data_IF_718704175523
#
_entry.id   IF_718704175523
#
_cell.length_a   1.000
_cell.length_b   1.000
_cell.length_c   1.000
_cell.angle_alpha   90.00
_cell.angle_beta   90.00
_cell.angle_gamma   90.00
#
_symmetry.space_group_name_H-M   'P 1'
#
loop_
_entity.id
_entity.type
_entity.pdbx_description
1 polymer ?
#
# COMPACT_ATOMS: atom_id res chain seq x y z
N UNK A 1 -20.65 -32.31 -21.87
CA UNK A 1 -19.54 -31.43 -20.26
C UNK A 1 -18.49 -30.56 -20.94
N UNK A 2 -19.37 -28.74 -21.54
CA UNK A 2 -18.14 -27.87 -21.78
C UNK A 2 -17.26 -27.54 -20.76
N UNK A 3 -16.23 -27.86 -20.60
CA UNK A 3 -14.95 -27.11 -19.83
C UNK A 3 -14.84 -25.82 -20.20
N UNK A 4 -15.28 -24.94 -19.61
CA UNK A 4 -14.88 -23.41 -19.62
C UNK A 4 -13.76 -23.43 -18.69
N UNK A 5 -12.43 -23.16 -20.05
CA UNK A 5 -11.25 -22.85 -19.30
C UNK A 5 -11.40 -21.15 -18.52
N UNK A 6 -11.83 -20.99 -17.78
CA UNK A 6 -11.31 -19.86 -17.08
C UNK A 6 -10.35 -19.42 -17.42
N UNK A 7 -10.19 -18.18 -18.58
CA UNK A 7 -8.85 -17.31 -18.32
C UNK A 7 -9.13 -16.66 -17.55
N UNK A 8 -8.22 -16.47 -16.54
CA UNK A 8 -7.83 -14.89 -15.35
C UNK A 8 -7.91 -13.89 -16.32
N UNK A 9 -8.87 -13.08 -16.03
CA UNK A 9 -8.88 -11.72 -17.00
C UNK A 9 -7.05 -10.99 -16.08
N UNK A 10 -6.38 -10.51 -17.14
CA UNK A 10 -5.52 -10.05 -16.30
C UNK A 10 -5.74 -8.53 -16.47
N UNK A 11 -6.31 -8.04 -15.06
CA UNK A 11 -6.53 -6.47 -14.30
C UNK A 11 -5.62 -6.38 -14.59
N UNK A 12 -5.24 -4.83 -15.77
CA UNK A 12 -4.19 -3.85 -15.57
C UNK A 12 -4.66 -2.96 -14.59
N UNK A 13 -3.49 -2.75 -13.84
CA UNK A 13 -3.56 -2.05 -12.31
C UNK A 13 -3.32 -0.44 -12.94
N UNK A 14 -4.44 0.16 -12.66
CA UNK A 14 -4.30 1.65 -12.80
C UNK A 14 -4.18 2.79 -11.81
N UNK A 15 -2.72 3.09 -11.49
CA UNK A 15 -2.23 4.46 -10.56
C UNK A 15 -1.76 5.92 -11.60
N UNK A 16 -2.05 6.73 -10.57
CA UNK A 16 -1.49 7.89 -11.31
C UNK A 16 -0.63 8.61 -10.17
N UNK A 17 -0.41 8.30 -9.22
CA UNK A 17 0.01 8.99 -7.60
C UNK A 17 0.60 7.67 -6.85
N UNK A 18 1.99 8.00 -6.44
CA UNK A 18 1.74 7.22 -5.14
C UNK A 18 1.42 8.21 -3.55
N UNK A 19 0.79 7.63 -3.17
CA UNK A 19 0.41 8.73 -1.84
C UNK A 19 1.04 7.85 -0.96
N UNK A 20 2.09 8.43 -0.38
CA UNK A 20 3.29 7.98 0.93
C UNK A 20 2.41 8.96 2.18
N UNK A 21 2.00 7.69 3.26
CA UNK A 21 1.13 8.68 4.44
C UNK A 21 2.05 8.09 5.40
N UNK A 22 2.77 8.86 5.88
CA UNK A 22 3.79 8.35 7.68
C UNK A 22 3.06 8.86 8.68
N UNK A 23 3.45 8.08 9.59
CA UNK A 23 3.67 8.63 11.15
C UNK A 23 4.29 7.80 12.12
N UNK A 24 5.44 8.04 11.79
CA UNK A 24 6.47 7.76 12.75
C UNK A 24 6.90 8.56 14.22
N UNK A 25 7.26 8.03 15.22
CA UNK A 25 7.72 9.11 16.36
C UNK A 25 8.74 9.91 15.79
N UNK A 26 8.62 11.43 16.53
CA UNK A 26 9.58 12.37 16.57
C UNK A 26 11.16 11.37 16.96
N UNK A 27 12.04 11.75 15.82
CA UNK A 27 13.79 11.17 16.48
C UNK A 27 13.65 10.00 15.40
N UNK A 28 12.76 9.23 14.92
CA UNK A 28 12.73 8.20 13.92
C UNK A 28 13.17 8.82 12.29
N UNK A 29 13.75 7.65 11.77
CA UNK A 29 14.34 8.17 10.49
C UNK A 29 12.88 8.05 9.58
N UNK A 30 12.94 9.43 9.04
CA UNK A 30 11.47 9.74 7.52
C UNK A 30 11.65 8.94 6.89
N UNK A 31 11.73 8.20 6.29
CA UNK A 31 11.54 6.90 5.45
C UNK A 31 10.96 6.93 3.99
N UNK A 32 9.80 7.11 4.54
CA UNK A 32 8.43 8.18 3.46
C UNK A 32 8.75 9.16 3.10
N UNK A 33 9.06 10.08 3.75
CA UNK A 33 9.59 11.25 2.65
C UNK A 33 10.91 11.39 2.37
N UNK A 34 12.04 10.37 2.29
CA UNK A 34 12.93 9.91 1.71
C UNK A 34 12.78 9.50 0.91
N UNK A 35 11.91 8.26 0.35
CA UNK A 35 11.23 7.88 -0.76
C UNK A 35 9.86 8.79 -1.80
N UNK A 36 9.25 9.80 -0.86
CA UNK A 36 8.70 11.03 -2.34
C UNK A 36 9.77 11.25 -2.77
N UNK A 37 10.36 12.12 -1.94
CA UNK A 37 11.90 13.09 -2.58
C UNK A 37 12.24 11.99 -4.36
N UNK A 38 12.59 10.61 -3.64
CA UNK A 38 13.01 9.66 -4.94
C UNK A 38 11.78 9.88 -5.76
N UNK A 39 10.77 9.81 -5.71
CA UNK A 39 9.83 9.37 -6.83
C UNK A 39 9.44 10.92 -6.99
N UNK A 40 9.78 12.11 -6.59
CA UNK A 40 10.11 12.93 -7.30
C UNK A 40 10.77 13.04 -8.53
N UNK A 41 12.23 12.52 -8.43
CA UNK A 41 12.74 12.86 -9.59
C UNK A 41 12.27 11.71 -10.83
N UNK A 42 12.00 11.04 -10.30
CA UNK A 42 11.71 9.93 -11.12
C UNK A 42 10.45 10.41 -12.06
N UNK A 43 9.30 11.31 -11.53
CA UNK A 43 7.95 11.76 -12.11
C UNK A 43 8.27 12.87 -13.28
N UNK A 44 9.61 13.15 -13.32
CA UNK A 44 10.65 13.93 -14.22
C UNK A 44 10.64 13.06 -15.56
N UNK A 45 10.73 11.82 -14.98
CA UNK A 45 10.93 10.67 -16.34
C UNK A 45 9.74 10.09 -16.88
N UNK A 46 8.44 10.01 -16.23
CA UNK A 46 6.91 9.33 -16.00
C UNK A 46 6.18 10.60 -15.58
N UNK A 47 5.81 11.04 -16.38
CA UNK A 47 4.96 12.19 -16.88
C UNK A 47 3.45 12.00 -16.18
N UNK A 48 3.18 10.67 -15.79
CA UNK A 48 1.85 10.21 -15.47
C UNK A 48 2.03 10.53 -13.87
N UNK A 49 3.14 10.32 -12.90
CA UNK A 49 3.83 10.03 -12.15
C UNK A 49 3.37 10.85 -10.74
N UNK A 50 2.80 11.13 -10.16
CA UNK A 50 2.02 12.38 -9.15
C UNK A 50 2.47 12.08 -7.76
N UNK A 51 3.58 11.68 -6.92
CA UNK A 51 3.98 12.29 -5.77
C UNK A 51 3.58 12.65 -5.09
N UNK A 52 2.50 11.91 -3.98
CA UNK A 52 2.57 12.71 -2.65
C UNK A 52 2.95 12.15 -1.05
N UNK A 53 3.28 13.11 -0.57
CA UNK A 53 3.33 13.10 1.06
C UNK A 53 2.46 13.80 1.83
N UNK A 54 2.12 13.14 3.15
CA UNK A 54 1.63 13.76 4.22
C UNK A 54 1.86 12.81 5.19
N UNK A 55 2.53 13.81 6.01
CA UNK A 55 2.70 13.10 7.75
C UNK A 55 1.41 13.20 8.63
N UNK A 56 0.71 12.33 9.60
CA UNK A 56 -0.44 12.36 10.39
C UNK A 56 0.16 11.94 11.23
N UNK A 57 0.03 12.28 12.57
CA UNK A 57 0.09 12.30 13.98
C UNK A 57 -0.85 11.18 14.87
N UNK A 58 -2.06 11.25 14.44
CA UNK A 58 -3.64 10.75 15.09
C UNK A 58 -4.60 9.71 14.32
N UNK A 59 -4.74 8.59 14.58
CA UNK A 59 -6.28 8.06 14.11
C UNK A 59 -6.88 9.13 13.13
N UNK A 60 -7.56 10.38 13.88
CA UNK A 60 -8.19 10.98 13.46
C UNK A 60 -7.66 11.67 12.13
N UNK A 61 -6.65 12.27 12.43
CA UNK A 61 -5.98 12.93 11.16
C UNK A 61 -5.93 11.99 9.74
N UNK A 62 -5.21 10.92 10.37
CA UNK A 62 -5.32 9.77 9.30
C UNK A 62 -6.47 9.32 8.53
N UNK A 63 -8.12 9.40 9.35
CA UNK A 63 -9.07 9.28 8.88
C UNK A 63 -9.74 10.47 8.05
N UNK A 64 -9.12 11.39 8.45
CA UNK A 64 -9.37 12.66 7.56
C UNK A 64 -9.13 12.79 6.43
N UNK A 65 -8.06 12.56 6.49
CA UNK A 65 -6.82 12.22 5.19
C UNK A 65 -7.52 11.01 3.92
N UNK A 66 -7.86 10.24 4.54
CA UNK A 66 -8.41 8.92 3.40
C UNK A 66 -9.55 9.35 2.80
N UNK A 67 -10.72 10.30 3.77
CA UNK A 67 -11.98 10.89 3.20
C UNK A 67 -11.38 11.49 1.96
N UNK A 68 -10.37 12.54 2.59
CA UNK A 68 -10.28 13.51 1.18
C UNK A 68 -9.73 13.14 0.00
N UNK A 69 -8.57 11.40 0.65
CA UNK A 69 -8.46 11.11 -1.00
C UNK A 69 -9.44 10.31 -1.86
N UNK A 70 -10.39 10.06 -1.19
CA UNK A 70 -12.06 9.33 -1.23
C UNK A 70 -12.42 10.28 -2.36
N UNK A 71 -12.27 11.94 -1.85
CA UNK A 71 -13.06 12.81 -2.57
C UNK A 71 -12.20 13.21 -3.77
N UNK A 72 -10.60 13.02 -3.84
CA UNK A 72 -10.09 13.35 -5.19
C UNK A 72 -10.22 12.33 -6.33
N UNK A 73 -10.84 10.89 -6.06
CA UNK A 73 -10.90 10.36 -7.24
C UNK A 73 -11.71 10.47 -7.72
N UNK A 74 -12.67 11.26 -7.27
CA UNK A 74 -13.58 11.74 -8.61
C UNK A 74 -12.81 13.04 -10.00
N UNK A 75 -11.99 13.17 -9.59
CA UNK A 75 -10.91 14.44 -10.28
C UNK A 75 -10.45 13.34 -11.25
N UNK A 76 -10.48 11.80 -11.39
CA UNK A 76 -9.08 11.20 -11.91
C UNK A 76 -7.86 11.02 -11.17
N UNK A 77 -7.77 11.34 -9.68
CA UNK A 77 -6.55 10.68 -8.86
C UNK A 77 -6.82 9.26 -9.02
N UNK A 78 -5.97 8.79 -9.12
CA UNK A 78 -5.86 7.15 -8.84
C UNK A 78 -4.38 6.63 -7.73
N UNK A 79 -4.93 6.66 -7.04
CA UNK A 79 -4.07 6.33 -5.59
C UNK A 79 -3.33 5.33 -5.28
N UNK A 80 -2.28 4.85 -5.14
CA UNK A 80 -1.37 3.75 -4.56
C UNK A 80 -0.96 4.21 -3.46
N UNK A 81 -1.71 3.99 -2.28
CA UNK A 81 -1.54 4.14 -1.00
C UNK A 81 -0.10 3.60 -0.29
N UNK A 82 0.75 4.49 0.18
CA UNK A 82 2.19 3.70 0.51
C UNK A 82 2.32 4.19 2.01
N UNK A 83 1.92 2.94 3.21
CA UNK A 83 1.57 2.95 4.49
C UNK A 83 3.00 2.77 5.42
N UNK A 84 3.70 4.60 6.26
CA UNK A 84 4.86 4.35 6.47
C UNK A 84 4.33 4.58 7.90
N UNK A 85 3.77 3.68 9.06
CA UNK A 85 3.10 3.66 10.24
C UNK A 85 3.99 2.44 10.75
N UNK A 86 3.79 2.76 12.39
CA UNK A 86 4.18 1.28 13.21
C UNK A 86 3.34 0.58 13.34
N UNK A 87 3.75 -0.85 13.03
CA UNK A 87 2.26 -1.62 13.46
C UNK A 87 2.62 -2.85 14.28
N UNK A 88 1.57 -3.94 14.06
CA UNK A 88 1.35 -5.08 14.72
C UNK A 88 0.61 -6.09 14.16
N UNK A 89 0.12 -7.38 14.54
CA UNK A 89 -0.63 -8.37 14.54
C UNK A 89 -2.25 -7.37 14.60
N UNK A 90 -2.24 -6.46 15.67
CA UNK A 90 -3.67 -5.79 15.64
C UNK A 90 -3.81 -4.55 15.18
N UNK A 91 -3.21 -4.18 13.86
CA UNK A 91 -3.24 -2.79 13.53
C UNK A 91 -2.01 -1.98 13.63
N UNK A 92 -2.27 -0.64 13.43
CA UNK A 92 -1.56 0.32 13.16
C UNK A 92 -1.12 1.32 14.59
N UNK A 93 -0.01 1.58 14.45
CA UNK A 93 0.17 2.59 15.98
C UNK A 93 0.43 4.09 15.41
N UNK A 94 -0.28 5.39 15.51
CA UNK A 94 0.41 6.20 15.16
C UNK A 94 1.47 7.16 16.16
N UNK A 95 2.09 8.15 15.59
CA UNK A 95 3.41 8.51 16.52
C UNK A 95 2.27 9.21 18.16
N UNK A 96 1.31 9.38 17.53
CA UNK A 96 0.58 9.94 19.25
C UNK A 96 0.60 8.75 20.10
N UNK A 97 0.96 7.76 20.01
CA UNK A 97 0.26 6.90 20.39
C UNK A 97 -1.17 5.97 20.44
N UNK A 98 -2.30 6.84 19.44
CA UNK A 98 -3.62 6.06 18.50
C UNK A 98 -3.26 4.79 18.51
N UNK A 99 -4.23 3.84 18.15
CA UNK A 99 -4.34 2.86 17.44
C UNK A 99 -4.91 2.74 16.21
N UNK A 100 -5.09 1.78 15.29
CA UNK A 100 -6.01 1.95 14.48
C UNK A 100 -6.17 0.73 13.88
N UNK A 101 -7.38 -0.39 14.21
CA UNK A 101 -6.94 -1.90 14.14
C UNK A 101 -7.31 -2.34 12.66
N UNK A 102 -7.27 -3.42 12.13
CA UNK A 102 -7.58 -4.03 10.52
C UNK A 102 -8.70 -4.00 10.30
N UNK A 103 -9.27 -4.11 11.18
CA UNK A 103 -10.96 -4.52 11.11
C UNK A 103 -11.60 -2.69 10.58
N UNK A 104 -11.47 -1.99 11.60
CA UNK A 104 -11.59 -0.41 11.50
C UNK A 104 -10.72 0.19 10.04
N UNK A 105 -9.59 -0.07 10.11
CA UNK A 105 -8.62 -0.02 8.34
C UNK A 105 -9.58 -0.16 7.25
N UNK A 106 -9.69 -1.54 7.44
CA UNK A 106 -10.82 -2.14 6.38
C UNK A 106 -12.07 -1.57 5.67
N UNK A 107 -13.14 -1.21 6.68
CA UNK A 107 -13.97 0.13 6.38
C UNK A 107 -13.88 0.99 5.73
N UNK A 108 -12.74 1.65 5.63
CA UNK A 108 -12.42 3.06 5.38
C UNK A 108 -11.59 2.19 3.96
N UNK A 109 -10.53 1.81 3.79
CA UNK A 109 -10.03 0.98 2.30
C UNK A 109 -11.17 1.07 1.56
N UNK A 110 -12.54 -0.05 1.81
CA UNK A 110 -13.58 -0.55 0.92
C UNK A 110 -13.82 0.91 0.27
N UNK A 111 -14.30 1.82 1.11
CA UNK A 111 -14.59 3.06 0.53
C UNK A 111 -14.02 3.73 -0.20
N UNK A 112 -12.38 3.55 -0.38
CA UNK A 112 -11.57 3.57 -1.53
C UNK A 112 -11.66 2.95 -2.18
N UNK A 113 -11.36 1.69 -2.33
CA UNK A 113 -11.51 0.96 -3.13
C UNK A 113 -12.26 0.74 -4.08
N UNK A 114 -13.98 0.79 -3.80
CA UNK A 114 -14.84 0.97 -4.26
C UNK A 114 -14.99 2.62 -5.61
N UNK A 115 -14.51 3.72 -4.64
CA UNK A 115 -14.43 4.77 -5.59
C UNK A 115 -13.35 5.05 -6.79
N UNK A 116 -12.30 4.10 -6.60
CA UNK A 116 -11.12 3.35 -7.57
C UNK A 116 -11.49 2.37 -8.60
N UNK A 117 -13.10 2.24 -8.21
CA UNK A 117 -13.24 0.98 -9.47
C UNK A 117 -13.02 -0.39 -8.91
N UNK A 118 -12.22 -0.56 -8.22
CA UNK A 118 -11.92 -2.15 -7.04
C UNK A 118 -10.06 -1.96 -8.01
N UNK A 119 -9.75 -1.10 -8.01
CA UNK A 119 -8.37 -0.49 -7.99
C UNK A 119 -7.27 -0.09 -7.40
N UNK A 120 -7.67 -0.09 -5.77
CA UNK A 120 -6.65 0.30 -4.98
C UNK A 120 -5.36 -0.55 -4.42
N UNK A 121 -4.23 -0.56 -4.55
CA UNK A 121 -3.40 -0.99 -4.08
C UNK A 121 -2.91 -0.69 -2.96
N UNK A 122 -2.44 -1.44 -1.93
CA UNK A 122 -1.88 -0.69 -0.40
C UNK A 122 -0.70 -1.46 -0.55
N UNK A 123 0.36 -0.39 -0.03
CA UNK A 123 1.85 -1.32 0.06
C UNK A 123 2.58 -0.56 1.83
N UNK A 124 2.37 -1.74 2.87
CA UNK A 124 2.69 -1.19 4.12
C UNK A 124 4.65 -1.30 4.10
N UNK A 125 4.62 -0.09 4.46
CA UNK A 125 6.66 -0.10 5.14
C UNK A 125 6.15 -0.34 6.85
N UNK A 126 5.34 -1.57 7.43
CA UNK A 126 5.23 -1.48 8.77
C UNK A 126 5.17 -3.11 9.23
N UNK A 127 5.62 -2.82 10.36
CA UNK A 127 5.79 -4.04 10.96
C UNK A 127 4.57 -5.12 11.42
N UNK A 128 4.66 -6.42 10.59
CA UNK A 128 3.75 -7.21 10.77
C UNK A 128 2.11 -6.81 9.90
N UNK A 129 2.62 -5.86 9.23
CA UNK A 129 0.77 -5.46 8.19
C UNK A 129 0.52 -6.57 7.65
N UNK A 130 1.30 -7.73 7.65
CA UNK A 130 0.66 -9.11 6.30
C UNK A 130 -0.70 -9.27 7.01
N UNK A 131 -0.74 -9.22 8.56
CA UNK A 131 -2.09 -9.75 9.41
C UNK A 131 -2.79 -8.95 8.95
N UNK A 132 -2.91 -7.70 8.26
CA UNK A 132 -4.25 -7.06 7.54
C UNK A 132 -4.92 -8.01 6.78
N UNK A 133 -4.61 -9.19 5.81
CA UNK A 133 -4.92 -10.08 4.89
C UNK A 133 -5.79 -10.84 5.50
N UNK A 134 -5.56 -11.70 6.88
CA UNK A 134 -5.97 -12.60 7.57
C UNK A 134 -7.33 -11.75 8.13
N UNK A 135 -7.44 -10.86 8.59
CA UNK A 135 -8.63 -9.86 9.38
C UNK A 135 -9.62 -9.06 8.04
N UNK A 136 -9.37 -9.66 6.51
CA UNK A 136 -10.64 -9.58 5.65
C UNK A 136 -11.62 -10.61 5.83
N UNK A 137 -12.51 -9.56 5.83
CA UNK A 137 -14.26 -10.40 5.72
C UNK A 137 -14.38 -11.02 4.34
N UNK A 138 -14.59 -12.24 4.44
CA UNK A 138 -15.34 -12.60 2.80
C UNK A 138 -16.13 -12.52 2.14
N UNK A 139 -17.13 -11.67 3.21
CA UNK A 139 -18.27 -11.63 2.93
C UNK A 139 -19.24 -10.11 2.60
N UNK A 140 -17.89 -9.35 2.42
CA UNK A 140 -18.38 -8.06 2.02
C UNK A 140 -16.87 -7.47 1.04
N UNK A 141 -17.57 -6.76 0.38
CA UNK A 141 -16.64 -6.44 -0.44
C UNK A 141 -15.13 -6.08 0.22
N UNK A 142 -13.98 -6.15 -0.58
CA UNK A 142 -12.42 -6.32 -0.72
C UNK A 142 -12.03 -4.79 -0.43
N UNK A 143 -10.92 -4.51 1.30
CA UNK A 143 -10.40 -3.35 1.28
C UNK A 143 -9.45 -2.30 0.27
N UNK A 144 -8.76 -3.46 -0.83
CA UNK A 144 -8.10 -3.32 -1.52
C UNK A 144 -8.27 -4.32 -2.73
N UNK A 145 -7.62 -4.26 -3.90
CA UNK A 145 -7.46 -5.36 -4.78
C UNK A 145 -5.75 -5.75 -4.81
N UNK A 146 -4.94 -5.40 -3.74
CA UNK A 146 -3.43 -5.73 -3.72
C UNK A 146 -3.41 -5.40 -2.80
N UNK A 147 -2.38 -5.94 -1.88
CA UNK A 147 -1.32 -5.80 -0.51
C UNK A 147 -0.21 -6.28 -0.47
N UNK A 148 1.22 -5.06 -0.20
CA UNK A 148 2.17 -5.55 0.06
C UNK A 148 2.43 -5.12 1.53
N UNK A 149 3.35 -6.69 1.92
CA UNK A 149 3.16 -6.08 3.41
C UNK A 149 4.09 -7.30 4.17
N UNK A 150 4.88 -7.06 4.83
CA UNK A 150 5.35 -7.83 5.46
C UNK A 150 4.87 -8.65 6.83
N UNK A 151 5.27 -9.88 7.30
CA UNK A 151 4.34 -10.44 8.28
C UNK A 151 5.44 -10.62 9.95
N UNK A 152 6.31 -10.21 9.05
CA UNK A 152 7.35 -9.99 10.32
C UNK A 152 7.71 -8.52 10.62
N UNK A 153 9.04 -8.63 11.46
CA UNK A 153 9.10 -7.10 11.74
C UNK A 153 10.29 -6.55 11.09
N UNK A 154 10.56 -5.00 10.29
CA UNK A 154 11.37 -4.84 8.89
C UNK A 154 12.03 -3.59 9.88
N UNK A 155 13.21 -3.75 9.54
CA UNK A 155 13.93 -1.93 9.88
C UNK A 155 13.69 -1.14 9.02
N UNK A 156 14.23 0.25 9.58
CA UNK A 156 14.54 1.65 9.09
C UNK A 156 15.19 1.07 7.18
N UNK A 157 16.23 0.33 7.27
CA UNK A 157 16.85 0.36 6.39
C UNK A 157 16.13 -0.83 5.32
N UNK A 158 15.66 -2.00 5.46
CA UNK A 158 15.26 -3.25 4.70
C UNK A 158 13.41 -2.18 4.17
N UNK A 159 13.09 -1.21 4.90
CA UNK A 159 12.27 -0.45 4.18
C UNK A 159 12.42 0.74 3.59
N UNK A 160 13.41 1.20 3.31
CA UNK A 160 14.47 2.37 2.56
C UNK A 160 14.57 1.31 1.20
N UNK A 161 15.72 0.85 1.32
CA UNK A 161 16.64 0.36 0.19
C UNK A 161 15.53 -0.66 -0.44
N UNK A 162 14.70 -1.29 0.09
CA UNK A 162 13.52 -1.95 -0.10
C UNK A 162 12.71 -1.64 -1.15
N UNK A 163 11.88 -0.31 -0.76
CA UNK A 163 10.76 0.15 -1.42
C UNK A 163 11.47 1.27 -2.67
N UNK A 164 12.86 1.84 -2.25
CA UNK A 164 13.15 2.48 -3.78
C UNK A 164 13.29 1.46 -4.54
N UNK A 165 14.29 0.35 -4.55
CA UNK A 165 14.32 -0.41 -5.35
C UNK A 165 13.07 -1.04 -6.38
N UNK A 166 11.67 -1.48 -5.05
CA UNK A 166 10.25 -1.26 -5.50
C UNK A 166 9.93 -0.88 -6.41
N UNK A 167 9.68 0.63 -6.40
CA UNK A 167 9.26 1.50 -7.40
C UNK A 167 9.83 2.07 -8.49
N UNK A 168 11.36 1.64 -8.10
CA UNK A 168 12.20 1.86 -9.46
C UNK A 168 11.69 0.26 -10.59
N UNK A 169 11.85 -0.55 -9.72
CA UNK A 169 11.79 -1.86 -11.12
C UNK A 169 9.80 -1.41 -11.22
N UNK A 170 9.13 -1.23 -10.47
CA UNK A 170 7.60 -0.95 -11.20
C UNK A 170 7.38 0.18 -12.18
N UNK A 171 8.04 1.18 -12.01
CA UNK A 171 7.83 1.96 -13.08
C UNK A 171 8.64 1.53 -14.23
N UNK A 172 10.18 0.91 -14.48
CA UNK A 172 10.32 0.26 -15.09
C UNK A 172 10.25 -0.60 -16.01
N UNK A 173 9.37 -1.95 -15.26
CA UNK A 173 9.06 -3.60 -16.27
C UNK A 173 7.72 -3.14 -16.02
N UNK A 174 6.73 -1.97 -15.20
CA UNK A 174 5.57 -2.29 -14.91
C UNK A 174 5.06 -3.53 -14.95
N UNK A 175 5.45 -4.64 -13.78
CA UNK A 175 5.34 -5.82 -13.72
C UNK A 175 5.44 -5.84 -11.98
N UNK A 176 4.58 -6.34 -10.89
CA UNK A 176 4.31 -6.06 -9.75
C UNK A 176 5.35 -7.12 -9.08
N UNK A 177 5.09 -8.68 -9.65
CA UNK A 177 6.05 -9.46 -9.33
C UNK A 177 7.33 -9.54 -9.13
N UNK A 178 8.04 -8.98 -10.68
CA UNK A 178 9.28 -8.37 -10.72
C UNK A 178 9.75 -7.16 -9.64
N UNK A 179 8.82 -5.98 -9.17
CA UNK A 179 8.84 -5.12 -8.75
C UNK A 179 8.80 -5.80 -6.47
N UNK A 180 7.95 -6.96 -6.34
CA UNK A 180 8.11 -7.47 -5.36
C UNK A 180 9.34 -7.92 -5.20
N UNK A 181 10.05 -8.62 -6.08
CA UNK A 181 11.71 -9.40 -6.34
C UNK A 181 12.35 -8.35 -5.71
N UNK A 182 12.51 -7.34 -6.09
CA UNK A 182 13.30 -6.23 -6.13
C UNK A 182 13.45 -5.49 -4.90
N UNK A 183 11.96 -5.12 -4.19
CA UNK A 183 11.89 -5.29 -2.59
C UNK A 183 12.49 -5.97 -1.93
N UNK A 184 12.61 -7.12 -2.06
CA UNK A 184 12.99 -8.78 -1.57
C UNK A 184 14.58 -8.47 -1.59
N UNK A 185 14.88 -8.16 -2.36
CA UNK A 185 16.64 -8.75 -3.03
C UNK A 185 17.32 -8.33 -1.79
N UNK A 186 18.54 -9.49 -1.60
CA UNK A 186 19.03 -9.61 -0.31
C UNK A 186 18.32 -10.26 0.64
N UNK A 187 17.09 -10.85 0.80
CA UNK A 187 16.44 -11.37 2.02
C UNK A 187 16.35 -12.82 2.06
N UNK A 188 16.48 -13.86 2.25
CA UNK A 188 15.86 -14.66 2.39
C UNK A 188 15.81 -14.98 3.88
N UNK A 189 14.36 -15.24 4.07
CA UNK A 189 13.00 -15.78 3.33
C UNK A 189 12.91 -14.10 2.56
N UNK A 190 11.82 -14.53 1.96
CA UNK A 190 11.58 -12.81 1.49
C UNK A 190 10.67 -11.98 2.43
N UNK A 191 10.98 -10.92 3.19
CA UNK A 191 10.07 -10.17 3.84
C UNK A 191 8.87 -9.50 4.08
N UNK A 192 8.53 -9.14 2.16
CA UNK A 192 7.57 -8.77 1.66
C UNK A 192 6.65 -9.78 1.02
N UNK A 193 5.31 -9.57 1.09
CA UNK A 193 4.84 -10.33 0.04
C UNK A 193 3.56 -9.46 -0.27
N UNK A 194 3.01 -9.88 -1.79
CA UNK A 194 1.98 -9.25 -2.58
C UNK A 194 1.24 -10.01 -2.41
N UNK A 195 -0.02 -10.03 -1.97
CA UNK A 195 -1.16 -10.75 -1.53
C UNK A 195 -2.53 -10.50 -2.16
N UNK A 196 -3.43 -10.71 -3.18
CA UNK A 196 -4.47 -10.13 -3.69
C UNK A 196 -5.44 -10.84 -3.26
N UNK A 197 -6.46 -9.85 -3.01
CA UNK A 197 -7.68 -9.76 -2.73
C UNK A 197 -8.42 -11.06 -3.59
N UNK A 198 -8.32 -11.05 -4.79
CA UNK A 198 -9.08 -11.79 -5.61
C UNK A 198 -9.65 -13.32 -5.54
N UNK A 199 -9.26 -13.83 -4.54
CA UNK A 199 -9.28 -15.01 -4.03
C UNK A 199 -10.62 -14.87 -3.21
N UNK A 200 -11.25 -13.76 -2.48
CA UNK A 200 -12.58 -13.41 -2.09
C UNK A 200 -13.90 -13.07 -2.28
N UNK A 201 -13.79 -13.53 -3.74
CA UNK A 201 -14.69 -13.29 -5.06
C UNK A 201 -15.56 -13.90 -5.69
N UNK A 202 -15.50 -15.44 -5.37
CA UNK A 202 -15.86 -16.33 -6.03
C UNK A 202 -16.66 -17.02 -5.12
#
# INVERSE_FOLDING_TARGET
MDSTTFTPQVRHLHFNTVYIIESLPKGERRTGKELHQQLKFKSFQYEQLRPRYEEVHTRKAFVKLLHRIEKQVATGFMPWLHLEIHGGMKGLTFSSGDMLDWDDLHQHLRRLNKVTGNNLMVSFATCQAGFTYFSIDPMVPAPFIGVIAPFNTVTSREIEEGFSAFFDELFDSNDIPNAVDALNQGSTPPRFQCLHAEGFFY
#
